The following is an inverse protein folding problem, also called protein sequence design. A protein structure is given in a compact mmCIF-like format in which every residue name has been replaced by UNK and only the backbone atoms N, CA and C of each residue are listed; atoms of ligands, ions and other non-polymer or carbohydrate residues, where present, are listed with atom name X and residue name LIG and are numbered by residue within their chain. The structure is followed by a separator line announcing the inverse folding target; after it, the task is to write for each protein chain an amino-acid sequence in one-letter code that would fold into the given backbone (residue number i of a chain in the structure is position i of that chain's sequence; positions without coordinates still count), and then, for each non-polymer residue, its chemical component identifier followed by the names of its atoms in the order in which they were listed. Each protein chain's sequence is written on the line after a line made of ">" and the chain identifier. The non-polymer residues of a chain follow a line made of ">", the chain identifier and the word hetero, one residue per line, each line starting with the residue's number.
data_IF_774011066557
#
_entry.id   IF_774011066557
#
_cell.length_a   1.000
_cell.length_b   1.000
_cell.length_c   1.000
_cell.angle_alpha   90.00
_cell.angle_beta   90.00
_cell.angle_gamma   90.00
#
_symmetry.space_group_name_H-M   'P 1'
#
loop_
_entity.id
_entity.type
_entity.pdbx_description
1 polymer ?
#
# COMPACT_ATOMS: atom_id res chain seq x y z
N UNK A 1 -15.05 55.64 55.24
CA UNK A 1 -15.98 54.69 54.10
C UNK A 1 -14.92 53.58 53.71
N UNK A 2 -15.49 52.26 54.50
CA UNK A 2 -15.25 50.71 53.79
C UNK A 2 -13.66 50.49 54.05
N UNK A 3 -13.67 49.68 54.79
CA UNK A 3 -12.85 48.16 54.87
C UNK A 3 -13.68 47.04 53.89
N UNK A 4 -12.75 46.26 53.37
CA UNK A 4 -12.62 44.66 53.63
C UNK A 4 -11.72 44.10 52.66
N UNK A 5 -10.76 43.11 53.61
CA UNK A 5 -10.62 41.68 53.22
C UNK A 5 -10.87 40.83 51.62
N UNK A 6 -9.49 40.42 51.56
CA UNK A 6 -9.39 38.99 51.86
C UNK A 6 -8.53 38.04 50.91
N UNK A 7 -7.95 37.07 51.15
CA UNK A 7 -7.25 35.94 50.79
C UNK A 7 -8.35 34.78 50.61
N UNK A 8 -8.49 34.21 49.74
CA UNK A 8 -8.83 32.71 49.18
C UNK A 8 -8.13 31.63 48.34
N UNK A 9 -7.51 30.97 48.49
CA UNK A 9 -7.40 29.74 47.51
C UNK A 9 -8.54 28.86 47.30
N UNK A 10 -9.06 28.80 46.45
CA UNK A 10 -9.54 27.43 45.59
C UNK A 10 -9.41 27.14 43.95
N UNK A 11 -8.70 26.26 43.36
CA UNK A 11 -9.24 24.89 42.93
C UNK A 11 -10.56 25.08 41.96
N UNK A 12 -9.98 24.24 40.71
CA UNK A 12 -10.44 24.08 39.49
C UNK A 12 -12.10 23.69 39.26
N UNK A 13 -12.57 23.68 38.35
CA UNK A 13 -12.74 22.66 37.70
C UNK A 13 -12.11 22.96 35.87
N UNK A 14 -11.76 22.21 35.19
CA UNK A 14 -11.68 22.10 33.32
C UNK A 14 -13.03 22.38 32.56
N UNK A 15 -12.92 23.31 31.51
CA UNK A 15 -14.08 23.05 30.84
C UNK A 15 -13.62 23.68 30.05
N UNK A 16 -13.31 23.27 28.69
CA UNK A 16 -13.81 23.34 27.57
C UNK A 16 -12.96 24.67 26.51
N UNK A 17 -12.20 24.39 26.56
CA UNK A 17 -10.82 25.07 25.16
C UNK A 17 -11.23 24.32 24.38
N UNK A 18 -12.37 24.71 23.60
CA UNK A 18 -12.15 24.39 21.82
C UNK A 18 -10.68 24.67 21.73
N UNK A 19 -10.26 23.92 20.59
CA UNK A 19 -9.26 23.81 19.87
C UNK A 19 -9.39 24.80 19.39
N UNK A 20 -8.92 25.77 19.80
CA UNK A 20 -8.17 27.77 18.56
C UNK A 20 -7.08 26.74 18.13
N UNK A 21 -7.38 26.29 17.49
CA UNK A 21 -6.06 26.30 16.18
C UNK A 21 -5.57 27.37 15.91
N UNK A 22 -5.36 28.39 16.56
CA UNK A 22 -4.53 29.79 16.47
C UNK A 22 -3.12 29.32 15.53
N UNK A 23 -3.55 29.63 14.18
CA UNK A 23 -2.28 28.96 13.08
C UNK A 23 -1.36 30.02 12.80
N UNK A 24 -0.30 29.95 13.77
CA UNK A 24 0.63 30.96 14.14
C UNK A 24 1.33 31.50 12.59
N UNK A 25 0.41 31.73 11.36
CA UNK A 25 1.17 32.64 10.32
C UNK A 25 1.89 33.15 10.84
N UNK A 26 3.63 32.70 11.12
CA UNK A 26 4.58 33.55 10.97
C UNK A 26 5.93 32.59 11.21
N UNK A 27 5.96 31.53 11.22
CA UNK A 27 6.92 29.89 11.19
C UNK A 27 7.07 28.99 10.49
N UNK A 28 7.15 29.86 9.02
CA UNK A 28 7.24 29.08 7.96
C UNK A 28 8.92 28.22 7.68
N UNK A 29 8.98 26.96 7.84
CA UNK A 29 10.27 26.19 8.30
C UNK A 29 10.68 26.04 6.79
N UNK A 30 12.39 26.04 6.60
CA UNK A 30 13.24 25.45 5.79
C UNK A 30 12.71 24.01 5.29
N UNK A 31 12.61 23.56 4.05
CA UNK A 31 12.50 22.67 3.74
C UNK A 31 13.42 21.31 4.91
N UNK A 32 12.85 20.52 5.10
CA UNK A 32 13.80 19.66 5.96
C UNK A 32 14.14 18.58 4.85
N UNK A 33 15.39 17.78 4.89
CA UNK A 33 16.00 16.96 4.10
C UNK A 33 15.49 15.78 4.47
N UNK A 34 14.74 15.32 5.54
CA UNK A 34 14.54 14.37 5.71
C UNK A 34 13.01 13.58 5.48
N UNK A 35 13.64 12.62 4.64
CA UNK A 35 12.57 11.26 4.28
C UNK A 35 11.84 10.93 5.23
N UNK A 36 10.13 10.74 4.80
CA UNK A 36 9.48 10.67 6.06
C UNK A 36 9.85 8.83 6.04
N UNK A 37 10.33 8.09 7.15
CA UNK A 37 9.99 6.85 7.16
C UNK A 37 8.59 6.58 7.23
N UNK A 38 7.96 5.92 6.47
CA UNK A 38 6.83 5.06 6.78
C UNK A 38 6.68 3.89 6.35
N UNK A 39 5.82 2.93 6.79
CA UNK A 39 5.87 1.48 6.47
C UNK A 39 3.96 1.45 6.07
N UNK A 40 4.00 0.75 4.51
CA UNK A 40 2.98 0.66 4.08
C UNK A 40 1.97 -0.66 4.90
N UNK A 41 0.55 -0.57 5.09
CA UNK A 41 0.01 -1.72 5.95
C UNK A 41 -0.10 -2.51 4.96
N UNK A 42 0.29 -2.82 3.70
CA UNK A 42 0.27 -3.51 2.28
C UNK A 42 1.67 -3.27 1.63
N UNK A 43 2.56 -4.66 1.58
CA UNK A 43 3.84 -4.64 1.12
C UNK A 43 3.66 -4.32 -0.44
N UNK A 44 4.39 -3.20 -0.77
CA UNK A 44 3.69 -2.73 -2.03
C UNK A 44 5.22 -3.13 -3.14
N UNK A 45 4.85 -3.00 -4.22
CA UNK A 45 6.50 -3.08 -5.58
C UNK A 45 6.55 -1.78 -5.93
N UNK A 46 7.88 -1.53 -6.32
CA UNK A 46 8.28 -0.50 -6.77
C UNK A 46 7.54 0.03 -8.02
N UNK A 47 6.66 -0.92 -8.89
CA UNK A 47 6.52 -0.20 -10.38
C UNK A 47 4.52 0.17 -9.49
N UNK A 48 4.04 -0.93 -8.56
CA UNK A 48 2.57 -0.36 -8.02
C UNK A 48 2.61 0.76 -7.12
N UNK A 49 4.19 1.71 -6.44
CA UNK A 49 3.82 2.62 -5.75
C UNK A 49 4.23 3.76 -6.49
N UNK A 50 4.96 3.06 -7.82
CA UNK A 50 5.11 4.15 -9.28
C UNK A 50 4.06 4.83 -10.09
N UNK A 51 3.16 3.61 -10.41
CA UNK A 51 1.62 4.17 -10.32
C UNK A 51 0.76 4.83 -9.65
N UNK A 52 0.53 4.16 -8.09
CA UNK A 52 -0.26 5.38 -7.49
C UNK A 52 0.42 6.57 -7.18
N UNK A 53 1.34 6.45 -7.35
CA UNK A 53 2.26 7.94 -7.35
C UNK A 53 1.94 8.90 -9.03
N UNK A 54 1.98 8.11 -9.88
CA UNK A 54 1.40 9.00 -10.94
C UNK A 54 0.08 9.17 -10.92
N UNK A 55 -0.52 7.77 -10.23
CA UNK A 55 -2.31 8.33 -10.34
C UNK A 55 -2.86 9.58 -9.38
N UNK A 56 -2.12 9.34 -8.63
CA UNK A 56 -2.33 10.77 -7.20
C UNK A 56 -1.72 12.28 -8.20
N UNK A 57 -0.60 12.41 -8.89
CA UNK A 57 0.08 13.88 -9.69
C UNK A 57 -0.83 13.81 -10.69
N UNK A 58 -1.63 12.70 -11.39
CA UNK A 58 -2.52 13.25 -12.84
C UNK A 58 -3.99 13.54 -12.15
N UNK A 59 -4.39 13.36 -10.75
CA UNK A 59 -5.73 13.94 -10.54
C UNK A 59 -6.01 14.96 -9.17
N UNK A 60 -4.57 14.72 -8.49
CA UNK A 60 -4.87 15.95 -7.36
C UNK A 60 -4.50 17.40 -8.07
N UNK A 61 -4.19 17.63 -9.30
CA UNK A 61 -4.53 19.22 -9.78
C UNK A 61 -6.17 19.83 -9.96
N UNK A 62 -6.88 18.16 -10.36
CA UNK A 62 -8.45 18.14 -10.46
C UNK A 62 -9.37 18.37 -8.99
N UNK A 63 -8.57 18.30 -8.25
CA UNK A 63 -9.17 17.89 -6.76
C UNK A 63 -9.19 19.35 -5.78
N UNK A 64 -8.22 20.08 -6.32
CA UNK A 64 -8.38 22.00 -5.37
C UNK A 64 -6.88 22.27 -5.67
N UNK A 65 -7.18 23.67 -5.58
CA UNK A 65 -5.77 24.56 -5.91
C UNK A 65 -5.49 25.07 -7.06
N UNK A 66 -4.18 25.63 -7.75
CA UNK A 66 -3.70 25.64 -8.77
C UNK A 66 -2.64 25.13 -9.11
N UNK A 67 -2.79 24.38 -10.14
CA UNK A 67 -1.72 23.16 -10.83
C UNK A 67 -0.54 23.93 -10.98
N UNK A 68 -0.25 24.92 -11.08
CA UNK A 68 1.34 25.55 -10.72
C UNK A 68 1.68 25.14 -9.77
N UNK A 69 1.29 25.13 -8.81
CA UNK A 69 1.53 24.90 -7.45
C UNK A 69 2.02 23.26 -7.35
N UNK A 70 0.60 22.41 -7.33
CA UNK A 70 1.05 20.97 -7.97
C UNK A 70 2.60 20.48 -8.67
N UNK A 71 2.60 21.76 -9.87
CA UNK A 71 3.35 21.04 -10.68
C UNK A 71 4.82 21.27 -9.38
N UNK A 72 4.65 22.13 -9.06
CA UNK A 72 6.00 23.12 -7.96
C UNK A 72 6.13 21.57 -6.96
N UNK A 73 5.01 21.29 -6.25
CA UNK A 73 5.17 20.39 -5.32
C UNK A 73 6.01 18.77 -5.97
N UNK A 74 5.17 18.89 -7.34
CA UNK A 74 5.94 17.71 -8.26
C UNK A 74 7.44 17.66 -8.07
N UNK A 75 7.87 18.90 -8.90
CA UNK A 75 9.29 19.18 -9.28
C UNK A 75 10.10 18.80 -7.86
N UNK A 76 9.36 19.70 -6.74
CA UNK A 76 10.18 19.78 -5.22
C UNK A 76 10.37 18.39 -4.51
N UNK A 77 9.17 17.29 -4.96
CA UNK A 77 9.40 16.23 -4.25
C UNK A 77 10.78 15.43 -5.22
N UNK A 78 10.58 15.51 -6.40
CA UNK A 78 11.59 14.49 -7.50
C UNK A 78 13.14 15.28 -7.16
N UNK A 79 13.54 16.27 -6.70
CA UNK A 79 14.29 17.24 -6.42
C UNK A 79 15.01 16.25 -5.17
N UNK A 80 13.79 16.39 -4.05
CA UNK A 80 14.22 15.64 -2.20
C UNK A 80 14.50 13.74 -2.89
N UNK A 81 13.30 13.54 -3.93
CA UNK A 81 13.91 11.81 -4.19
C UNK A 81 15.36 11.79 -4.43
N UNK A 82 16.35 12.78 -5.21
CA UNK A 82 17.29 12.79 -6.02
C UNK A 82 18.10 12.89 -4.81
N UNK A 83 17.60 13.83 -3.80
CA UNK A 83 18.68 14.24 -2.60
C UNK A 83 19.21 15.83 -3.23
N UNK A 84 18.52 16.51 -3.91
CA UNK A 84 18.65 17.89 -4.27
C UNK A 84 18.38 18.70 -3.58
N UNK A 85 18.42 19.33 -2.23
CA UNK A 85 17.52 19.69 -1.32
C UNK A 85 17.83 21.07 -1.78
N UNK A 86 18.63 21.29 -2.66
CA UNK A 86 18.67 23.16 -2.46
C UNK A 86 17.68 23.36 -3.91
N UNK A 87 17.89 22.39 -4.82
CA UNK A 87 17.07 22.77 -5.90
C UNK A 87 15.28 22.55 -5.19
N UNK A 88 14.86 21.11 -4.76
CA UNK A 88 13.71 21.49 -3.90
C UNK A 88 13.57 22.89 -3.16
N UNK A 89 14.49 23.56 -2.24
CA UNK A 89 13.84 24.48 -1.35
C UNK A 89 13.86 25.79 -2.65
N UNK A 90 14.70 25.73 -3.61
CA UNK A 90 14.73 26.68 -4.78
C UNK A 90 13.02 26.79 -5.17
N UNK A 91 12.86 25.42 -5.64
CA UNK A 91 11.21 25.26 -5.92
C UNK A 91 10.30 25.92 -5.21
N UNK A 92 10.32 25.47 -3.84
CA UNK A 92 9.22 25.65 -3.11
C UNK A 92 9.36 27.15 -2.12
N UNK A 93 10.29 27.74 -2.54
CA UNK A 93 10.30 28.84 -2.31
C UNK A 93 9.72 30.12 -3.74
N UNK A 94 10.46 29.33 -4.28
CA UNK A 94 10.08 30.02 -6.01
C UNK A 94 8.57 30.19 -6.54
N UNK A 95 7.90 28.88 -6.00
CA UNK A 95 6.47 28.89 -5.88
C UNK A 95 5.89 29.84 -4.88
N UNK A 96 6.48 30.04 -3.45
CA UNK A 96 5.96 30.91 -2.55
C UNK A 96 4.94 30.54 -1.74
N UNK A 97 5.24 28.45 -1.50
CA UNK A 97 4.89 27.67 -1.13
C UNK A 97 5.91 27.99 0.34
N UNK A 98 4.66 27.83 1.48
CA UNK A 98 4.80 28.28 2.86
C UNK A 98 4.76 26.59 3.93
N UNK A 99 5.89 25.92 4.19
CA UNK A 99 5.89 25.02 4.92
C UNK A 99 5.89 24.83 6.59
N UNK A 100 4.77 24.87 7.25
CA UNK A 100 4.81 24.92 8.85
C UNK A 100 5.01 24.44 9.58
N UNK A 101 5.68 23.19 8.87
CA UNK A 101 6.08 22.12 10.09
C UNK A 101 7.33 21.37 8.95
N UNK A 102 8.16 22.83 7.91
CA UNK A 102 9.06 22.10 6.90
C UNK A 102 8.71 21.00 6.12
N UNK A 103 8.08 20.20 5.88
CA UNK A 103 7.99 18.87 5.15
C UNK A 103 6.74 19.43 4.22
N UNK A 104 6.82 18.73 2.91
CA UNK A 104 5.92 18.33 2.18
C UNK A 104 4.82 17.87 2.31
N UNK A 105 4.27 17.86 3.25
CA UNK A 105 3.00 16.67 3.38
C UNK A 105 2.25 17.95 3.52
N UNK A 106 2.47 18.86 4.00
CA UNK A 106 1.25 20.04 4.48
C UNK A 106 1.94 21.24 3.94
N UNK A 107 1.31 21.60 2.57
CA UNK A 107 2.18 22.84 1.80
C UNK A 107 1.07 23.92 1.75
N UNK A 108 1.32 25.34 2.20
CA UNK A 108 0.53 26.68 1.68
C UNK A 108 0.86 27.01 0.53
N UNK A 109 -0.49 27.80 0.15
CA UNK A 109 0.08 28.45 -1.02
C UNK A 109 -0.20 30.23 -0.36
N UNK A 110 0.34 31.23 -1.33
CA UNK A 110 -0.11 32.35 -0.87
C UNK A 110 -1.15 32.89 -0.40
N UNK A 111 -2.61 32.17 -0.97
CA UNK A 111 -3.58 32.50 -0.97
C UNK A 111 -4.48 31.85 0.25
N UNK A 112 -3.41 30.70 1.17
CA UNK A 112 -3.94 30.48 1.64
C UNK A 112 -4.92 28.73 1.24
N UNK A 113 -4.32 28.35 -0.01
CA UNK A 113 -4.76 27.09 0.10
C UNK A 113 -4.16 26.47 0.62
N UNK A 114 -4.52 24.43 1.19
CA UNK A 114 -3.48 23.86 1.49
C UNK A 114 -3.75 22.94 0.71
N UNK A 115 -2.62 22.63 0.28
CA UNK A 115 -1.67 21.09 -0.38
C UNK A 115 -0.89 20.06 0.56
N UNK A 116 -1.97 18.42 0.48
CA UNK A 116 -1.61 17.60 1.32
C UNK A 116 -1.03 16.66 0.28
N UNK A 117 0.23 16.38 0.57
CA UNK A 117 0.99 15.16 0.25
C UNK A 117 0.93 13.68 0.96
N UNK A 118 0.43 12.90 0.17
CA UNK A 118 0.61 11.69 0.66
C UNK A 118 1.91 11.06 1.24
N UNK A 119 2.68 10.46 2.28
CA UNK A 119 3.77 9.68 2.11
C UNK A 119 4.65 8.90 1.45
N UNK A 120 3.38 8.39 0.82
CA UNK A 120 3.94 7.61 -0.26
C UNK A 120 4.25 7.93 -1.27
N UNK A 121 4.23 9.43 -2.17
CA UNK A 121 4.31 10.17 -2.90
C UNK A 121 5.56 11.15 -2.53
N UNK A 122 6.14 10.94 -1.59
CA UNK A 122 7.22 11.62 -0.84
C UNK A 122 8.31 11.02 -0.62
N UNK A 123 8.40 9.33 -0.82
CA UNK A 123 9.26 8.64 -0.17
C UNK A 123 8.81 7.52 0.04
N UNK A 124 9.94 6.05 -0.68
CA UNK A 124 9.47 4.61 -0.45
C UNK A 124 8.92 3.88 0.96
N UNK A 125 8.44 3.39 0.91
CA UNK A 125 7.64 2.46 2.04
C UNK A 125 8.83 1.62 2.44
N UNK A 126 9.46 1.60 3.86
CA UNK A 126 10.35 0.57 4.27
C UNK A 126 10.07 -0.86 3.93
N UNK A 127 8.72 -1.32 3.46
CA UNK A 127 8.18 -2.20 3.08
C UNK A 127 8.46 -2.85 1.49
N UNK A 128 9.35 -1.63 0.56
CA UNK A 128 9.22 -2.15 -0.40
C UNK A 128 9.61 -3.29 -1.00
N UNK A 129 8.88 -4.29 -2.17
CA UNK A 129 9.04 -5.13 -2.68
C UNK A 129 9.57 -5.11 -4.23
N UNK A 130 11.39 -5.35 -4.38
CA UNK A 130 12.18 -4.71 -5.49
C UNK A 130 12.45 -5.74 -5.96
N UNK A 131 11.73 -5.02 -7.74
CA UNK A 131 11.36 -5.99 -8.67
C UNK A 131 12.70 -6.58 -9.20
N UNK A 132 13.41 -6.62 -9.10
CA UNK A 132 15.30 -7.13 -9.11
C UNK A 132 15.20 -8.57 -8.80
N UNK A 133 14.63 -9.17 -8.07
CA UNK A 133 14.58 -11.17 -7.77
C UNK A 133 13.57 -11.99 -8.92
N UNK A 134 12.82 -11.27 -9.31
CA UNK A 134 11.38 -12.26 -9.97
C UNK A 134 11.67 -11.94 -11.31
N UNK A 135 12.26 -12.05 -12.20
CA UNK A 135 12.63 -12.31 -13.81
C UNK A 135 12.32 -13.73 -14.49
N UNK A 136 10.95 -14.22 -13.76
CA UNK A 136 10.18 -14.90 -14.84
C UNK A 136 8.87 -14.98 -15.32
N UNK A 137 8.94 -14.55 -15.90
CA UNK A 137 7.96 -14.71 -17.41
C UNK A 137 6.06 -15.01 -16.85
N UNK A 138 5.57 -13.34 -17.35
CA UNK A 138 4.42 -13.35 -18.23
C UNK A 138 3.00 -14.05 -17.49
N UNK A 139 2.60 -12.61 -17.22
CA UNK A 139 1.41 -12.73 -17.93
C UNK A 139 -0.02 -11.86 -17.42
N UNK A 140 -0.25 -10.56 -17.62
CA UNK A 140 -1.35 -9.75 -17.17
C UNK A 140 -2.19 -10.00 -16.74
N UNK A 141 -3.01 -8.83 -15.94
CA UNK A 141 -4.14 -8.92 -15.09
C UNK A 141 -4.34 -9.09 -13.76
N UNK A 142 -4.59 -9.30 -12.64
CA UNK A 142 -6.14 -8.34 -12.33
C UNK A 142 -5.61 -7.38 -11.28
N UNK A 143 -5.98 -6.61 -11.23
CA UNK A 143 -5.87 -5.44 -9.81
C UNK A 143 -7.08 -5.81 -9.03
N UNK A 144 -7.08 -7.11 -8.31
CA UNK A 144 -7.93 -7.07 -7.28
C UNK A 144 -7.57 -7.95 -6.06
N UNK A 145 -6.72 -6.93 -5.32
CA UNK A 145 -6.32 -7.19 -3.68
C UNK A 145 -6.66 -6.53 -2.83
N UNK A 146 -8.08 -7.21 -2.77
CA UNK A 146 -8.85 -6.73 -0.85
C UNK A 146 -7.78 -8.15 -0.28
N UNK A 147 -7.87 -7.68 1.36
CA UNK A 147 -6.69 -8.39 1.81
C UNK A 147 -7.02 -9.65 1.76
N UNK A 148 -7.26 -10.62 1.48
CA UNK A 148 -7.73 -12.18 1.38
C UNK A 148 -6.76 -12.84 2.08
N UNK A 149 -7.47 -13.21 3.42
CA UNK A 149 -6.57 -13.98 4.63
C UNK A 149 -5.77 -15.19 3.31
N UNK A 150 -4.72 -14.90 4.10
CA UNK A 150 -4.15 -16.30 3.95
C UNK A 150 -4.22 -17.48 4.10
N UNK A 151 -4.38 -18.77 3.99
CA UNK A 151 -5.01 -19.80 4.73
C UNK A 151 -4.00 -20.75 4.69
N UNK A 152 -3.47 -21.82 4.89
CA UNK A 152 -2.38 -22.96 4.85
C UNK A 152 -4.05 -23.90 4.55
N UNK A 153 -3.21 -24.86 2.81
CA UNK A 153 -4.58 -25.55 2.42
C UNK A 153 -3.90 -26.36 2.49
N UNK A 154 -3.83 -27.96 2.03
CA UNK A 154 -3.52 -28.93 2.05
C UNK A 154 -4.51 -29.99 1.15
N UNK A 155 -3.09 -30.24 0.21
CA UNK A 155 -3.16 -30.90 -1.51
C UNK A 155 -2.71 -32.33 -1.44
N UNK A 156 -3.64 -33.10 -1.61
CA UNK A 156 -3.12 -34.61 -1.41
C UNK A 156 -2.68 -34.67 -2.88
N UNK A 157 -1.73 -35.03 -3.11
CA UNK A 157 -0.96 -35.72 -4.52
C UNK A 157 -1.31 -37.18 -5.17
N UNK A 158 -2.11 -37.20 -5.91
CA UNK A 158 -2.16 -38.74 -6.44
C UNK A 158 -0.99 -39.18 -6.84
N UNK A 159 -0.27 -38.53 -7.42
CA UNK A 159 1.10 -39.08 -8.35
C UNK A 159 1.99 -39.65 -6.80
N UNK A 160 2.26 -38.68 -5.99
CA UNK A 160 2.93 -38.83 -5.02
C UNK A 160 2.81 -39.44 -3.41
N UNK A 161 1.41 -39.88 -3.37
CA UNK A 161 0.87 -40.04 -2.19
C UNK A 161 1.18 -39.40 -1.52
N UNK A 162 1.95 -37.74 -1.27
CA UNK A 162 2.03 -37.07 -0.53
C UNK A 162 0.87 -36.01 -0.12
N UNK A 163 1.09 -35.15 1.01
CA UNK A 163 0.17 -34.13 1.56
C UNK A 163 1.05 -32.70 1.05
N UNK A 164 0.92 -31.29 0.10
CA UNK A 164 1.37 -30.75 -0.14
C UNK A 164 1.13 -29.46 0.45
N UNK A 165 1.25 -28.78 1.22
CA UNK A 165 0.54 -27.81 2.15
C UNK A 165 1.27 -26.89 1.85
N UNK A 166 0.13 -25.69 1.14
CA UNK A 166 0.52 -24.56 0.56
C UNK A 166 0.08 -23.67 1.49
N UNK A 167 0.48 -22.19 1.24
CA UNK A 167 -0.60 -21.10 1.49
C UNK A 167 -0.82 -20.48 0.46
N UNK A 168 -2.14 -20.20 0.70
CA UNK A 168 -3.16 -19.45 -0.75
C UNK A 168 -3.86 -18.62 -0.05
N UNK A 169 -4.62 -17.48 -1.09
CA UNK A 169 -5.03 -16.51 -0.50
C UNK A 169 -6.94 -16.96 -0.69
N UNK A 170 -8.08 -16.34 -0.03
CA UNK A 170 -8.92 -16.83 -0.64
C UNK A 170 -9.42 -16.68 -1.60
N UNK A 171 -8.99 -15.48 -1.67
CA UNK A 171 -9.04 -14.66 -3.34
C UNK A 171 -8.46 -15.05 -4.86
N UNK A 172 -7.67 -15.92 -4.62
CA UNK A 172 -6.81 -16.46 -5.65
C UNK A 172 -7.79 -17.81 -6.16
N UNK A 173 -7.75 -17.90 -7.41
CA UNK A 173 -7.77 -18.99 -8.48
C UNK A 173 -7.63 -20.15 -8.42
N UNK A 174 -8.41 -21.15 -8.27
CA UNK A 174 -7.44 -22.72 -8.92
C UNK A 174 -6.33 -22.52 -9.60
N UNK A 175 -6.35 -21.63 -10.67
CA UNK A 175 -5.63 -21.88 -11.60
C UNK A 175 -4.21 -21.59 -11.08
N UNK A 176 -4.58 -19.84 -10.74
CA UNK A 176 -3.20 -19.62 -9.71
C UNK A 176 -2.13 -20.50 -8.58
N UNK A 177 -3.04 -21.46 -7.76
CA UNK A 177 -2.39 -22.36 -6.94
C UNK A 177 -1.82 -23.61 -8.27
N UNK A 178 -2.65 -24.24 -8.79
CA UNK A 178 -2.24 -25.20 -9.91
C UNK A 178 -0.44 -24.75 -10.43
N UNK A 179 -0.52 -23.32 -10.76
CA UNK A 179 0.58 -22.98 -11.21
C UNK A 179 1.78 -22.95 -10.27
N UNK A 180 1.19 -22.79 -9.25
CA UNK A 180 2.25 -22.94 -7.64
C UNK A 180 2.72 -24.56 -7.48
N UNK A 181 1.76 -25.43 -7.71
CA UNK A 181 1.61 -27.00 -7.85
C UNK A 181 2.98 -27.44 -8.65
N UNK A 182 3.27 -26.57 -9.94
CA UNK A 182 3.54 -27.12 -11.35
C UNK A 182 5.02 -26.34 -10.69
N UNK A 183 5.19 -25.38 -10.25
CA UNK A 183 6.69 -25.18 -9.68
C UNK A 183 7.30 -25.54 -8.39
N UNK A 184 6.46 -26.10 -7.88
CA UNK A 184 6.92 -26.61 -6.30
C UNK A 184 7.46 -28.31 -6.83
N UNK A 185 5.87 -29.19 -7.17
CA UNK A 185 6.12 -30.44 -8.08
C UNK A 185 6.59 -30.94 -9.47
N UNK A 186 6.49 -29.77 -10.22
CA UNK A 186 6.89 -30.19 -11.80
C UNK A 186 5.29 -30.53 -12.35
N UNK A 187 4.53 -30.56 -11.33
CA UNK A 187 3.03 -31.39 -12.19
C UNK A 187 2.41 -30.36 -13.54
N UNK A 188 2.43 -30.57 -14.38
CA UNK A 188 1.87 -29.92 -15.04
C UNK A 188 0.60 -29.24 -15.04
N UNK A 189 -0.26 -28.08 -14.95
CA UNK A 189 -1.36 -27.57 -14.68
C UNK A 189 -2.73 -28.65 -15.21
N UNK A 190 -2.25 -28.84 -16.81
CA UNK A 190 -3.50 -29.69 -17.29
C UNK A 190 -3.91 -30.90 -16.72
N UNK A 191 -2.74 -31.69 -16.36
CA UNK A 191 -2.75 -32.83 -15.44
C UNK A 191 -3.36 -32.98 -13.97
N UNK A 192 -3.09 -31.71 -13.59
CA UNK A 192 -4.06 -31.70 -12.07
C UNK A 192 -5.53 -31.62 -12.02
N UNK A 193 -5.86 -32.49 -11.85
CA UNK A 193 -7.57 -32.56 -11.72
C UNK A 193 -7.90 -32.30 -10.39
N UNK A 194 -8.62 -31.17 -9.59
CA UNK A 194 -9.09 -30.68 -8.45
C UNK A 194 -10.01 -31.45 -8.11
N UNK A 195 -10.62 -31.95 -6.77
CA UNK A 195 -11.20 -32.54 -6.48
C UNK A 195 -11.40 -31.93 -4.92
N UNK A 196 -12.96 -31.44 -4.29
CA UNK A 196 -12.88 -31.04 -3.15
C UNK A 196 -14.57 -31.44 -2.57
N UNK A 197 -14.62 -32.24 -1.45
CA UNK A 197 -15.59 -32.66 -1.28
C UNK A 197 -16.48 -33.32 -2.06
N UNK A 198 -15.80 -33.84 -3.33
CA UNK A 198 -16.68 -34.94 -4.33
C UNK A 198 -16.74 -33.96 -5.82
N UNK A 199 -16.82 -32.93 -5.00
CA UNK A 199 -16.75 -31.72 -6.78
C UNK A 199 -15.60 -31.28 -7.09
N UNK A 200 -15.32 -31.33 -8.66
CA UNK A 200 -14.34 -30.92 -9.49
C UNK A 200 -14.47 -29.21 -9.23
N UNK A 201 -12.72 -28.66 -9.02
CA UNK A 201 -12.56 -27.37 -8.84
C UNK A 201 -11.99 -27.17 -10.65
N UNK A 202 -12.98 -26.11 -11.15
CA UNK A 202 -12.29 -25.65 -12.41
C UNK A 202 -11.27 -24.49 -12.27
N UNK A 203 -10.32 -24.26 -13.10
CA UNK A 203 -9.65 -23.72 -13.11
C UNK A 203 -9.98 -21.80 -12.76
N UNK A 204 -11.23 -21.72 -13.50
CA UNK A 204 -11.83 -20.19 -13.44
C UNK A 204 -12.34 -19.99 -11.45
N UNK A 205 -12.50 -21.08 -10.80
CA UNK A 205 -13.20 -21.40 -9.28
C UNK A 205 -12.39 -20.37 -8.39
N UNK A 206 -12.58 -19.64 -7.57
CA UNK A 206 -12.00 -18.93 -6.53
C UNK A 206 -12.28 -19.87 -5.26
N UNK A 207 -11.40 -19.59 -4.23
CA UNK A 207 -10.90 -20.31 -3.68
C UNK A 207 -12.44 -20.13 -2.48
N UNK A 208 -12.73 -18.88 -2.59
CA UNK A 208 -14.03 -18.30 -1.65
C UNK A 208 -14.99 -18.91 -2.33
N UNK A 209 -15.30 -19.34 -3.56
CA UNK A 209 -16.75 -19.77 -3.94
C UNK A 209 -16.63 -21.35 -3.78
N UNK A 210 -15.31 -21.91 -3.70
CA UNK A 210 -15.11 -23.39 -3.48
C UNK A 210 -15.33 -23.46 -1.86
N UNK A 211 -15.32 -22.65 -0.69
CA UNK A 211 -16.26 -22.52 0.38
C UNK A 211 -15.16 -23.80 1.36
N UNK A 212 -14.20 -23.87 0.54
CA UNK A 212 -13.04 -24.65 1.38
C UNK A 212 -12.74 -24.13 2.79
N UNK A 213 -12.23 -24.71 3.95
CA UNK A 213 -12.46 -24.39 5.26
C UNK A 213 -11.29 -24.53 5.54
N UNK A 214 -10.59 -23.53 6.46
CA UNK A 214 -8.79 -23.67 6.66
C UNK A 214 -8.03 -25.11 7.25
N UNK A 215 -7.16 -25.17 7.06
CA UNK A 215 -6.87 -27.00 7.42
C UNK A 215 -7.91 -28.43 6.47
N UNK A 216 -8.52 -28.19 5.59
CA UNK A 216 -9.26 -29.03 4.70
C UNK A 216 -8.12 -29.48 3.74
N UNK A 217 -8.29 -30.92 3.04
CA UNK A 217 -7.37 -31.35 2.06
C UNK A 217 -8.36 -31.35 0.83
N UNK A 218 -7.28 -30.75 -0.18
CA UNK A 218 -7.58 -30.41 -1.97
C UNK A 218 -7.45 -31.76 -2.07
N UNK A 219 -8.28 -32.45 -2.98
CA UNK A 219 -7.46 -34.07 -3.77
C UNK A 219 -6.90 -33.58 -5.19
N UNK A 220 -5.52 -33.97 -5.58
CA UNK A 220 -5.40 -33.44 -6.65
C UNK A 220 -5.21 -34.57 -7.13
N UNK A 221 -5.44 -34.93 -8.32
CA UNK A 221 -5.64 -36.13 -9.41
C UNK A 221 -5.00 -35.62 -10.47
N UNK A 222 -3.59 -36.39 -10.40
CA UNK A 222 -2.13 -36.46 -11.45
C UNK A 222 -2.78 -37.06 -12.65
N UNK A 223 -3.22 -36.80 -14.22
CA UNK A 223 -3.22 -38.08 -15.07
C UNK A 223 -1.92 -38.00 -15.70
N UNK A 224 -1.23 -38.74 -15.05
CA UNK A 224 -0.19 -39.21 -15.94
C UNK A 224 -0.39 -39.72 -17.64
N UNK A 225 -0.32 -38.83 -18.37
CA UNK A 225 -0.32 -38.88 -19.46
C UNK A 225 1.01 -40.01 -20.00
N UNK A 226 0.84 -41.33 -20.43
CA UNK A 226 1.96 -42.58 -20.63
C UNK A 226 2.55 -41.53 -21.41
N UNK A 227 3.79 -41.38 -21.30
CA UNK A 227 4.81 -41.37 -22.17
C UNK A 227 5.01 -42.48 -23.56
N UNK A 228 3.80 -42.19 -24.27
CA UNK A 228 4.25 -43.39 -25.44
C UNK A 228 5.09 -42.96 -26.70
N UNK A 229 6.22 -43.96 -26.83
CA UNK A 229 7.42 -44.05 -27.85
C UNK A 229 8.09 -43.02 -27.72
#
# INVERSE_FOLDING_TARGET
>A
MGGCIGAHRDNGPPSGESSDMTVSIGRNQPLKPEKPKWKSDVALTDGQLRSKRDEFWDTAPAFEGRKEIWDALKAAAYALETGDHAMAQAIVDGANISLPHGTLMDCYDELGNRYQLPVYVLSAPTNLIDEMSESDTGQETDANSSPGVEIPLKFRLSNTNKDLKLYVRTTDTVLKIKKRIFEEEGIEMIKQRWYFAGKLLNDKLRLEDAKIPKGNVVQVIVTQAEASS
#
